data_IF_858884566540
#
_entry.id   IF_858884566540
#
_cell.length_a   1.000
_cell.length_b   1.000
_cell.length_c   1.000
_cell.angle_alpha   90.00
_cell.angle_beta   90.00
_cell.angle_gamma   90.00
#
_symmetry.space_group_name_H-M   'P 1'
#
loop_
_entity.id
_entity.type
_entity.pdbx_description
1 polymer ?
#
# COMPACT_ATOMS: atom_id res chain seq x y z
N UNK A 1 6.76 11.20 -31.02
CA UNK A 1 5.83 10.32 -29.32
C UNK A 1 6.96 11.22 -27.83
N UNK A 2 6.38 11.86 -27.65
CA UNK A 2 7.28 12.90 -26.34
C UNK A 2 7.06 12.00 -24.95
N UNK A 3 8.52 11.79 -24.90
CA UNK A 3 9.33 10.99 -23.78
C UNK A 3 8.29 11.83 -22.45
N UNK A 4 7.48 10.74 -21.83
CA UNK A 4 6.49 11.12 -20.43
C UNK A 4 7.38 11.35 -19.56
N UNK A 5 8.12 12.52 -18.58
CA UNK A 5 8.75 13.14 -18.04
C UNK A 5 8.50 12.24 -16.42
N UNK A 6 9.88 11.42 -16.30
CA UNK A 6 10.07 10.52 -15.24
C UNK A 6 9.58 11.34 -13.68
N UNK A 7 8.57 10.72 -12.82
CA UNK A 7 7.82 10.83 -11.68
C UNK A 7 8.51 12.12 -10.80
N UNK A 8 8.09 13.24 -10.45
CA UNK A 8 8.34 14.26 -9.11
C UNK A 8 8.82 12.83 -7.95
N UNK A 9 9.90 13.54 -7.54
CA UNK A 9 10.55 13.01 -6.39
C UNK A 9 9.77 12.84 -5.46
N UNK A 10 9.11 11.68 -4.44
CA UNK A 10 8.03 11.42 -3.73
C UNK A 10 8.51 12.10 -2.43
N UNK A 11 9.98 12.31 -2.06
CA UNK A 11 10.22 13.67 -1.33
C UNK A 11 9.97 14.74 -1.30
N UNK A 12 9.21 15.31 -2.48
CA UNK A 12 9.13 16.78 -2.60
C UNK A 12 7.49 16.87 -2.98
N UNK A 13 7.15 15.50 -2.26
CA UNK A 13 5.22 15.36 -1.89
C UNK A 13 5.26 15.93 -0.62
N UNK A 14 4.12 17.53 -0.52
CA UNK A 14 3.74 17.51 0.42
C UNK A 14 3.04 16.27 1.31
N UNK A 15 2.97 15.97 1.81
CA UNK A 15 1.57 15.39 2.61
C UNK A 15 0.72 15.49 2.49
N UNK A 16 0.02 17.36 2.77
CA UNK A 16 -0.98 17.70 2.76
C UNK A 16 -1.13 17.75 4.61
N UNK A 17 -1.93 18.77 5.28
CA UNK A 17 -2.11 18.95 6.34
C UNK A 17 -2.53 17.61 6.85
N UNK A 18 -2.39 17.19 8.31
CA UNK A 18 -2.33 16.01 8.85
C UNK A 18 -3.53 16.09 9.13
N UNK A 19 -5.08 15.60 8.68
CA UNK A 19 -6.26 15.35 8.89
C UNK A 19 -6.28 14.59 10.41
N UNK A 20 -6.61 15.51 11.44
CA UNK A 20 -6.97 14.83 13.08
C UNK A 20 -8.45 14.38 13.00
N UNK A 21 -8.52 12.80 12.13
CA UNK A 21 -9.76 12.27 11.72
C UNK A 21 -10.51 12.34 12.93
N UNK A 22 -11.73 12.92 13.52
CA UNK A 22 -12.24 12.60 14.74
C UNK A 22 -13.27 11.49 14.77
N UNK A 23 -12.98 10.47 13.33
CA UNK A 23 -13.67 9.56 13.24
C UNK A 23 -14.40 8.57 14.60
N UNK A 24 -13.38 8.42 15.62
CA UNK A 24 -14.46 7.50 16.60
C UNK A 24 -15.19 8.70 17.54
N UNK A 25 -15.09 9.56 18.04
CA UNK A 25 -16.33 9.86 17.93
C UNK A 25 -17.88 9.97 16.77
N UNK A 26 -17.10 10.03 15.88
CA UNK A 26 -18.36 10.00 14.87
C UNK A 26 -19.14 8.83 14.62
N UNK A 27 -18.33 7.82 14.81
CA UNK A 27 -18.49 6.21 14.91
C UNK A 27 -19.12 5.77 16.13
N UNK A 28 -18.92 6.41 17.36
CA UNK A 28 -19.81 6.18 18.42
C UNK A 28 -21.02 7.20 18.26
N UNK A 29 -20.72 8.23 18.04
CA UNK A 29 -22.46 9.05 18.06
C UNK A 29 -23.21 8.06 16.78
N UNK A 30 -22.52 7.91 15.74
CA UNK A 30 -23.43 6.73 14.65
C UNK A 30 -24.10 5.83 15.70
N UNK A 31 -23.24 4.77 16.25
CA UNK A 31 -23.52 3.23 17.04
C UNK A 31 -24.69 3.94 18.06
N UNK A 32 -24.77 5.41 18.58
CA UNK A 32 -25.57 5.66 19.54
C UNK A 32 -26.78 6.17 19.14
N UNK A 33 -26.53 6.84 17.76
CA UNK A 33 -28.34 6.88 17.11
C UNK A 33 -28.31 5.69 16.54
N UNK A 34 -27.86 4.84 15.94
CA UNK A 34 -28.62 3.73 16.00
C UNK A 34 -29.11 2.66 16.84
N UNK A 35 -28.46 2.35 18.08
CA UNK A 35 -29.21 2.18 19.57
C UNK A 35 -30.49 3.16 19.90
N UNK A 36 -30.88 4.33 19.39
CA UNK A 36 -31.81 5.32 19.80
C UNK A 36 -32.94 4.89 18.90
N UNK A 37 -33.21 4.93 18.17
CA UNK A 37 -33.90 4.39 16.60
C UNK A 37 -34.76 3.11 16.67
N UNK A 38 -35.93 3.30 17.12
CA UNK A 38 -36.84 2.03 16.96
C UNK A 38 -37.18 1.22 16.01
N UNK A 39 -36.74 2.05 14.72
CA UNK A 39 -36.82 1.68 13.69
C UNK A 39 -35.84 2.30 12.15
N UNK A 40 -34.60 1.63 12.88
CA UNK A 40 -33.01 1.94 11.70
C UNK A 40 -33.05 2.43 10.65
N UNK A 41 -33.11 3.29 9.44
CA UNK A 41 -33.20 3.08 8.51
C UNK A 41 -32.57 2.65 7.89
N UNK A 42 -32.76 1.53 6.37
CA UNK A 42 -31.34 0.59 5.69
C UNK A 42 -30.14 1.41 5.19
N UNK A 43 -30.56 2.57 5.32
CA UNK A 43 -28.96 3.36 5.27
C UNK A 43 -27.82 3.52 6.44
N UNK A 44 -29.18 3.52 7.67
CA UNK A 44 -27.91 3.76 8.96
C UNK A 44 -27.50 2.45 9.55
N UNK A 45 -28.45 1.20 9.45
CA UNK A 45 -27.90 -0.16 9.39
C UNK A 45 -26.76 -0.40 8.84
N UNK A 46 -26.83 -0.01 7.16
CA UNK A 46 -25.38 -0.46 6.54
C UNK A 46 -24.43 0.57 6.93
N UNK A 47 -23.95 1.59 7.62
CA UNK A 47 -23.33 2.16 7.85
C UNK A 47 -23.06 2.09 9.33
N UNK A 48 -23.88 1.08 9.91
CA UNK A 48 -23.03 0.18 11.50
C UNK A 48 -22.75 -1.42 10.66
N UNK A 49 -23.37 -1.49 9.96
CA UNK A 49 -22.17 -2.55 9.35
C UNK A 49 -20.85 -2.74 9.15
N UNK A 50 -20.99 -1.12 8.10
CA UNK A 50 -19.46 -1.45 7.80
C UNK A 50 -18.76 -0.42 8.62
N UNK A 51 -19.49 0.07 9.98
CA UNK A 51 -18.20 0.62 10.88
C UNK A 51 -17.61 -0.64 11.92
N UNK A 52 -18.89 -1.64 11.67
CA UNK A 52 -18.46 -2.81 12.94
C UNK A 52 -18.06 -4.00 12.14
N UNK A 53 -18.34 -4.21 10.71
CA UNK A 53 -17.27 -5.20 10.21
C UNK A 53 -15.96 -4.76 9.59
N UNK A 54 -16.16 -3.53 9.14
CA UNK A 54 -14.70 -3.05 8.12
C UNK A 54 -13.47 -2.05 9.21
N UNK A 55 -14.89 -0.94 9.76
CA UNK A 55 -13.72 -0.19 10.21
C UNK A 55 -13.15 -0.20 11.41
N UNK A 56 -13.89 -0.69 12.58
CA UNK A 56 -13.41 -1.34 13.79
C UNK A 56 -12.72 -2.26 13.87
N UNK A 57 -12.47 -3.35 12.98
CA UNK A 57 -11.50 -4.73 12.78
C UNK A 57 -10.40 -4.15 12.26
N UNK A 58 -10.20 -3.40 11.05
CA UNK A 58 -8.86 -3.04 10.28
C UNK A 58 -8.65 -1.72 11.14
N UNK A 59 -9.33 -0.85 12.14
CA UNK A 59 -8.59 0.19 13.34
C UNK A 59 -7.71 -1.49 14.81
N UNK A 60 -8.47 -1.35 15.05
CA UNK A 60 -7.88 -2.49 15.64
C UNK A 60 -6.69 -3.40 15.43
N UNK A 61 -6.62 -4.44 13.93
CA UNK A 61 -5.69 -4.65 13.13
C UNK A 61 -4.55 -3.60 13.16
N UNK A 62 -4.42 -2.51 13.00
CA UNK A 62 -3.97 -1.63 13.21
C UNK A 62 -3.44 -1.10 14.57
N UNK A 63 -3.95 -0.79 15.37
CA UNK A 63 -3.40 -0.76 16.64
C UNK A 63 -3.07 -1.60 17.17
N UNK A 64 -3.15 -2.90 17.17
CA UNK A 64 -2.48 -4.11 17.23
C UNK A 64 -1.21 -4.63 16.96
N UNK A 65 -0.96 -4.00 15.44
CA UNK A 65 0.31 -4.24 15.01
C UNK A 65 1.45 -3.72 15.32
N UNK A 66 2.84 -4.60 16.16
CA UNK A 66 3.74 -3.93 16.42
C UNK A 66 4.79 -3.40 15.63
N UNK A 67 4.76 -4.08 14.13
CA UNK A 67 5.76 -4.20 13.44
C UNK A 67 5.71 -4.05 12.09
N UNK A 68 6.78 -3.04 11.54
CA UNK A 68 6.18 -2.22 10.00
C UNK A 68 6.12 -3.20 9.15
N UNK A 69 7.11 -4.27 9.10
CA UNK A 69 6.44 -5.91 8.35
C UNK A 69 4.84 -6.12 8.26
N UNK A 70 4.42 -6.51 9.03
CA UNK A 70 2.89 -6.25 9.27
C UNK A 70 2.36 -5.24 8.46
N UNK A 71 2.31 -4.61 7.65
CA UNK A 71 2.16 -3.12 6.72
C UNK A 71 1.37 -4.05 5.95
N UNK A 72 2.28 -4.36 4.69
CA UNK A 72 1.56 -5.43 3.69
C UNK A 72 0.68 -6.14 4.06
N UNK A 73 0.47 -6.74 5.30
CA UNK A 73 -0.24 -7.89 5.32
C UNK A 73 -2.17 -6.86 5.98
N UNK A 74 -1.64 -5.78 6.64
CA UNK A 74 -2.53 -4.96 6.69
C UNK A 74 -3.66 -4.58 5.80
N UNK A 75 -2.80 -4.05 4.83
CA UNK A 75 -3.20 -3.42 3.68
C UNK A 75 -4.00 -4.46 2.63
N UNK A 76 -3.45 -5.34 2.72
CA UNK A 76 -4.07 -6.88 2.14
C UNK A 76 -5.25 -7.49 3.04
N UNK A 77 -5.70 -7.34 4.01
CA UNK A 77 -6.52 -7.01 4.96
C UNK A 77 -7.69 -6.43 4.44
N UNK A 78 -7.48 -4.90 4.75
CA UNK A 78 -8.30 -4.20 4.33
C UNK A 78 -9.19 -4.20 2.85
N UNK A 79 -8.08 -4.82 1.91
CA UNK A 79 -8.56 -5.10 0.54
C UNK A 79 -9.68 -6.11 0.75
N UNK A 80 -9.22 -7.51 1.42
CA UNK A 80 -10.09 -8.70 1.67
C UNK A 80 -11.09 -8.45 2.41
N UNK A 81 -11.31 -7.31 3.23
CA UNK A 81 -12.41 -7.42 4.46
C UNK A 81 -13.15 -6.08 3.48
N UNK A 82 -12.89 -5.43 2.65
CA UNK A 82 -14.00 -4.95 1.94
C UNK A 82 -14.99 -5.35 0.96
N UNK A 83 -14.02 -6.53 0.75
CA UNK A 83 -14.91 -7.33 -0.14
C UNK A 83 -16.79 -7.50 -0.20
N UNK A 84 -16.78 -8.00 0.84
CA UNK A 84 -18.48 -8.16 1.43
C UNK A 84 -19.20 -6.71 1.23
N UNK A 85 -18.56 -5.59 0.57
CA UNK A 85 -19.10 -4.29 0.54
C UNK A 85 -19.76 -4.46 -0.78
N UNK A 86 -21.50 -4.01 -1.28
CA UNK A 86 -21.79 -3.65 -2.73
C UNK A 86 -20.90 -2.80 -3.53
N UNK A 87 -20.87 -2.61 -4.68
CA UNK A 87 -19.95 -2.04 -5.18
C UNK A 87 -19.69 -0.91 -5.32
N UNK A 88 -21.11 -0.08 -5.04
CA UNK A 88 -20.93 1.95 -4.92
C UNK A 88 -20.24 1.93 -3.76
N UNK A 89 -20.65 1.21 -2.81
CA UNK A 89 -19.68 1.23 -1.19
C UNK A 89 -17.98 1.36 -1.37
N UNK A 90 -18.04 -0.27 -2.37
CA UNK A 90 -16.36 -0.65 -2.44
C UNK A 90 -15.65 0.65 -3.55
N UNK A 91 -16.64 1.06 -4.07
CA UNK A 91 -15.96 2.51 -4.85
C UNK A 91 -15.85 3.75 -4.33
N UNK A 92 -16.54 3.59 -3.37
CA UNK A 92 -16.01 5.16 -2.07
C UNK A 92 -14.88 4.41 -1.43
N UNK A 93 -14.69 3.10 -1.15
CA UNK A 93 -13.98 2.94 -0.10
C UNK A 93 -12.57 2.04 -0.48
N UNK A 94 -12.87 2.25 -2.18
CA UNK A 94 -11.37 1.79 -2.54
C UNK A 94 -10.10 2.84 -2.63
N UNK A 95 -10.66 4.26 -3.24
CA UNK A 95 -9.68 5.67 -3.24
C UNK A 95 -9.36 5.36 -2.05
N UNK A 96 -9.84 5.33 -1.02
CA UNK A 96 -8.97 5.42 0.75
C UNK A 96 -7.99 4.49 1.37
N UNK A 97 -8.35 3.27 0.54
CA UNK A 97 -7.44 1.83 0.62
C UNK A 97 -5.95 2.52 -0.02
N UNK A 98 -6.43 2.73 -1.17
CA UNK A 98 -5.30 3.18 -2.08
C UNK A 98 -4.59 3.96 -1.60
N UNK A 99 -4.73 5.09 -1.24
CA UNK A 99 -4.40 6.56 -0.84
C UNK A 99 -3.05 6.14 0.34
N UNK A 100 -3.63 4.68 0.99
CA UNK A 100 -3.17 5.10 2.44
C UNK A 100 -2.18 3.37 1.79
N UNK A 101 -1.99 2.73 0.69
CA UNK A 101 -1.87 1.76 0.42
C UNK A 101 0.13 1.77 0.60
N UNK A 102 0.17 2.75 1.08
CA UNK A 102 1.98 3.07 1.35
C UNK A 102 2.66 1.51 1.32
N UNK A 103 2.02 0.88 2.40
CA UNK A 103 2.94 -0.39 3.25
C UNK A 103 2.93 -1.33 1.52
N UNK A 104 2.03 -1.24 0.50
CA UNK A 104 1.86 -2.43 -0.37
C UNK A 104 3.20 -1.90 -1.49
N UNK A 105 3.98 -1.24 -1.19
CA UNK A 105 5.12 -0.55 -2.65
C UNK A 105 5.93 -2.11 -2.27
N UNK A 106 6.96 -2.17 -2.83
CA UNK A 106 7.74 -3.19 -3.04
C UNK A 106 8.82 -3.19 -1.92
N UNK A 107 9.30 -2.42 -1.80
CA UNK A 107 10.39 -2.48 -0.70
C UNK A 107 9.71 -3.17 0.38
N UNK A 108 8.60 -2.54 0.91
CA UNK A 108 8.03 -2.60 1.94
C UNK A 108 7.52 -4.29 2.14
N UNK A 109 6.66 -5.17 0.77
CA UNK A 109 6.90 -6.13 0.62
C UNK A 109 8.24 -7.10 0.80
N UNK A 110 9.18 -6.49 0.26
CA UNK A 110 10.55 -7.11 0.28
C UNK A 110 10.98 -7.50 1.61
N UNK A 111 10.96 -6.19 2.49
CA UNK A 111 11.12 -6.35 4.17
C UNK A 111 10.52 -7.23 4.31
N UNK A 112 8.82 -7.44 4.41
CA UNK A 112 8.53 -7.71 5.07
C UNK A 112 8.05 -9.20 5.03
N UNK A 113 8.28 -9.65 3.46
CA UNK A 113 9.06 -11.70 3.54
C UNK A 113 9.71 -12.04 4.05
N UNK A 114 11.24 -11.28 4.08
CA UNK A 114 12.43 -11.36 4.94
C UNK A 114 12.22 -12.01 6.34
N UNK A 115 11.39 -11.05 6.99
CA UNK A 115 11.20 -11.33 8.35
C UNK A 115 9.49 -11.94 8.64
N UNK A 116 9.09 -12.66 7.50
CA UNK A 116 8.16 -13.32 7.75
C UNK A 116 7.86 -14.91 8.37
N UNK A 117 6.90 -15.45 9.39
CA UNK A 117 7.25 -16.14 10.14
C UNK A 117 7.63 -17.70 9.23
N UNK A 118 6.56 -17.60 7.93
CA UNK A 118 6.89 -18.89 7.23
C UNK A 118 8.53 -19.06 6.24
N UNK A 119 9.17 -20.18 6.89
CA UNK A 119 9.93 -20.33 6.49
C UNK A 119 10.54 -20.22 4.80
N UNK A 120 9.26 -20.48 3.86
CA UNK A 120 9.58 -20.78 2.37
C UNK A 120 9.41 -19.17 1.88
N UNK A 121 8.38 -18.58 2.96
CA UNK A 121 7.95 -16.98 2.55
C UNK A 121 9.61 -16.18 2.58
N UNK A 122 10.12 -16.46 3.70
CA UNK A 122 11.33 -15.96 3.79
C UNK A 122 12.31 -16.35 2.47
N UNK A 123 12.77 -17.49 2.44
CA UNK A 123 13.83 -18.09 1.24
C UNK A 123 13.02 -17.25 -0.13
N UNK A 124 11.61 -17.23 -0.59
CA UNK A 124 11.47 -16.55 -1.61
C UNK A 124 12.08 -14.84 -1.76
N UNK A 125 11.63 -14.47 -0.46
CA UNK A 125 12.20 -13.24 -0.71
C UNK A 125 13.86 -12.85 -0.73
N UNK A 126 13.89 -13.97 -0.04
CA UNK A 126 16.02 -14.19 -0.42
C UNK A 126 16.16 -14.45 -1.75
N UNK A 127 15.50 -14.96 -2.37
CA UNK A 127 15.49 -15.35 -3.73
C UNK A 127 15.43 -14.34 -4.78
N UNK A 128 14.68 -13.78 -4.59
CA UNK A 128 14.10 -12.26 -5.00
C UNK A 128 15.42 -10.99 -5.15
N UNK A 129 15.56 -11.14 -3.50
CA UNK A 129 16.72 -9.87 -3.48
C UNK A 129 17.77 -10.15 -4.27
N UNK A 130 18.40 -11.80 -4.33
CA UNK A 130 19.38 -12.14 -5.26
C UNK A 130 19.05 -12.34 -6.53
N UNK A 131 17.72 -12.08 -7.23
CA UNK A 131 17.44 -11.72 -8.08
C UNK A 131 17.77 -10.57 -8.78
N UNK A 132 17.14 -9.61 -7.68
CA UNK A 132 17.48 -8.11 -8.59
C UNK A 132 18.93 -7.50 -7.94
N UNK A 133 19.62 -7.98 -7.29
CA UNK A 133 20.70 -7.61 -6.72
C UNK A 133 21.15 -8.17 -8.48
N UNK A 134 21.49 -9.37 -9.32
CA UNK A 134 22.01 -9.74 -10.33
C UNK A 134 21.96 -8.85 -10.99
N UNK A 135 20.15 -8.68 -12.05
CA UNK A 135 19.95 -7.73 -12.70
C UNK A 135 20.55 -6.20 -12.59
N UNK A 136 20.75 -5.85 -11.14
CA UNK A 136 21.38 -5.20 -11.13
C UNK A 136 22.94 -4.74 -11.97
N UNK A 137 23.67 -5.77 -11.23
CA UNK A 137 25.38 -5.96 -12.01
C UNK A 137 25.26 -6.15 -13.41
N UNK A 138 24.41 -7.05 -14.02
CA UNK A 138 23.93 -7.19 -15.58
C UNK A 138 24.13 -5.54 -16.19
N UNK A 139 22.80 -4.87 -15.50
CA UNK A 139 22.62 -3.82 -16.34
C UNK A 139 24.11 -2.69 -16.00
N UNK A 140 24.57 -2.75 -14.94
CA UNK A 140 25.93 -2.21 -14.59
C UNK A 140 26.72 -2.37 -15.47
N UNK A 141 27.13 -3.85 -15.94
CA UNK A 141 27.72 -4.17 -16.62
C UNK A 141 27.60 -3.57 -18.28
N UNK A 142 26.50 -4.04 -18.72
CA UNK A 142 26.30 -3.19 -20.24
C UNK A 142 26.03 -1.54 -20.39
N UNK A 143 25.67 -0.89 -19.03
CA UNK A 143 25.62 0.36 -19.64
C UNK A 143 27.07 1.04 -19.78
N UNK A 144 27.90 0.13 -18.58
CA UNK A 144 29.47 0.46 -19.20
C UNK A 144 30.12 -0.30 -19.99
N UNK A 145 29.71 -1.35 -20.79
CA UNK A 145 29.97 -1.58 -22.41
C UNK A 145 30.10 -0.83 -23.50
N UNK A 146 28.58 -0.05 -23.21
CA UNK A 146 28.02 0.98 -24.04
C UNK A 146 28.68 2.44 -24.00
N UNK A 147 28.78 2.26 -22.76
CA UNK A 147 30.00 4.17 -22.66
C UNK A 147 31.26 3.56 -23.50
N UNK A 148 31.90 2.56 -23.35
CA UNK A 148 32.98 2.19 -23.52
C UNK A 148 32.81 2.00 -25.34
N UNK A 149 31.73 1.53 -25.39
CA UNK A 149 31.99 1.32 -27.07
C UNK A 149 31.94 2.70 -27.99
N UNK A 150 30.87 3.76 -27.44
CA UNK A 150 30.79 5.22 -27.67
C UNK A 150 31.82 5.74 -27.85
N UNK A 151 32.93 6.12 -26.96
CA UNK A 151 33.75 6.46 -26.74
C UNK A 151 35.19 6.04 -27.44
N UNK A 152 35.17 4.98 -27.64
CA UNK A 152 36.26 4.37 -28.72
C UNK A 152 35.75 5.06 -30.39
N UNK A 153 34.31 5.06 -30.74
CA UNK A 153 33.58 5.40 -31.55
C UNK A 153 33.92 6.70 -32.14
N UNK A 154 34.00 7.96 -30.89
CA UNK A 154 34.64 9.18 -31.48
C UNK A 154 35.56 9.07 -31.40
N UNK A 155 36.56 9.10 -30.84
CA UNK A 155 37.84 8.71 -30.75
C UNK A 155 38.57 8.14 -32.45
N UNK A 156 37.76 7.50 -33.14
CA UNK A 156 38.13 6.67 -34.56
C UNK A 156 37.79 7.85 -35.35
N UNK A 157 37.06 8.57 -35.37
CA UNK A 157 36.14 9.89 -36.31
C UNK A 157 36.79 11.28 -36.26
N UNK A 158 38.54 11.18 -35.57
CA UNK A 158 39.26 11.81 -35.85
C UNK A 158 40.30 11.59 -36.94
#
# INVERSE_FOLDING_TARGET
MKSENGKEDLAARDPGPLSHSRWLPTANRTLRLYLSEESPTPELQEIVVFISKFYMSMWFSIKTSKYFTEGPKLVNQSIQSSRYLPEDLRNLVGPVIKRNGFFAHPEHLMLATTQDNTKLIRELGRQRILKARQIKREQLSEHSCRQNSISRLKTARR
#
